data_IF_377983581888
#
_entry.id   IF_377983581888
#
_cell.length_a   1.000
_cell.length_b   1.000
_cell.length_c   1.000
_cell.angle_alpha   90.00
_cell.angle_beta   90.00
_cell.angle_gamma   90.00
#
_symmetry.space_group_name_H-M   'P 1'
#
loop_
_entity.id
_entity.type
_entity.pdbx_description
1 polymer ?
#
# COMPACT_ATOMS: atom_id res chain seq x y z
N UNK A 1 -11.55 -15.45 -18.46
CA UNK A 1 -10.75 -14.03 -17.69
C UNK A 1 -9.96 -14.92 -16.48
N UNK A 2 -8.58 -15.24 -16.45
CA UNK A 2 -7.82 -15.75 -15.75
C UNK A 2 -7.71 -15.14 -14.42
N UNK A 3 -8.22 -15.49 -13.49
CA UNK A 3 -8.53 -15.11 -12.04
C UNK A 3 -6.75 -14.81 -11.48
N UNK A 4 -6.59 -13.60 -10.76
CA UNK A 4 -5.60 -12.78 -10.12
C UNK A 4 -5.71 -13.58 -8.63
N UNK A 5 -4.83 -14.14 -8.61
CA UNK A 5 -4.44 -14.66 -7.18
C UNK A 5 -3.38 -14.16 -6.27
N UNK A 6 -4.06 -13.95 -5.01
CA UNK A 6 -3.19 -13.12 -4.09
C UNK A 6 -2.64 -14.24 -2.92
N UNK A 7 -3.12 -15.25 -2.54
CA UNK A 7 -2.76 -16.41 -1.70
C UNK A 7 -3.14 -17.28 -2.50
N UNK A 8 -2.48 -18.54 -1.98
CA UNK A 8 -2.83 -19.85 -2.49
C UNK A 8 -2.65 -20.29 -1.32
N UNK A 9 -3.36 -21.65 -0.52
CA UNK A 9 -3.89 -22.21 0.49
C UNK A 9 -3.07 -23.56 -0.07
N UNK A 10 -1.87 -24.22 0.48
CA UNK A 10 -1.32 -25.30 0.12
C UNK A 10 -1.79 -27.09 0.44
N UNK A 11 -2.83 -26.50 1.69
CA UNK A 11 -2.97 -27.45 2.76
C UNK A 11 -4.24 -27.85 1.78
N UNK A 12 -5.21 -27.80 0.87
CA UNK A 12 -6.59 -27.67 0.04
C UNK A 12 -6.80 -27.30 -1.42
N UNK A 13 -5.51 -26.58 -1.76
CA UNK A 13 -5.56 -26.16 -3.11
C UNK A 13 -6.37 -24.90 -2.84
N UNK A 14 -7.13 -24.16 -1.78
CA UNK A 14 -7.79 -23.30 -2.07
C UNK A 14 -7.11 -21.74 -2.71
N UNK A 15 -7.98 -21.24 -3.95
CA UNK A 15 -7.14 -20.02 -3.96
C UNK A 15 -8.14 -19.00 -3.23
N UNK A 16 -6.73 -17.60 -3.30
CA UNK A 16 -7.82 -16.35 -2.58
C UNK A 16 -7.88 -15.46 -4.24
N UNK A 17 -8.82 -14.62 -4.57
CA UNK A 17 -8.19 -13.79 -5.83
C UNK A 17 -8.05 -12.08 -4.89
N UNK A 18 -7.23 -11.89 -6.01
CA UNK A 18 -6.27 -10.59 -5.97
C UNK A 18 -7.80 -9.56 -4.97
N UNK A 19 -8.88 -9.23 -5.86
CA UNK A 19 -9.79 -8.77 -5.86
C UNK A 19 -10.52 -9.08 -4.63
N UNK A 20 -10.94 -10.40 -4.21
CA UNK A 20 -11.09 -10.60 -3.05
C UNK A 20 -10.65 -10.09 -1.76
N UNK A 21 -9.39 -10.20 -1.83
CA UNK A 21 -8.44 -10.47 -0.80
C UNK A 21 -7.97 -8.89 -0.48
N UNK A 22 -7.77 -7.99 -1.47
CA UNK A 22 -8.11 -6.28 -1.41
C UNK A 22 -9.59 -5.85 -0.81
N UNK A 23 -10.35 -6.39 -1.02
CA UNK A 23 -11.99 -5.75 -0.46
C UNK A 23 -12.26 -6.55 0.77
N UNK A 24 -11.64 -7.71 1.33
CA UNK A 24 -11.68 -8.19 2.54
C UNK A 24 -10.81 -7.27 3.73
N UNK A 25 -9.29 -7.48 3.27
CA UNK A 25 -8.18 -6.52 3.97
C UNK A 25 -8.77 -4.52 3.76
N UNK A 26 -9.36 -3.96 2.95
CA UNK A 26 -10.00 -2.77 3.16
C UNK A 26 -11.00 -2.68 3.65
N UNK A 27 -12.55 -3.53 4.24
CA UNK A 27 -13.00 -4.14 5.19
C UNK A 27 -12.50 -3.29 6.29
N UNK A 28 -11.35 -4.90 6.93
CA UNK A 28 -10.76 -4.68 8.00
C UNK A 28 -9.94 -3.63 8.54
N UNK A 29 -9.20 -2.93 7.47
CA UNK A 29 -8.51 -1.86 7.78
C UNK A 29 -9.25 -0.79 8.04
N UNK A 30 -10.54 -0.34 7.13
CA UNK A 30 -11.65 0.40 7.64
C UNK A 30 -11.93 0.64 8.72
N UNK A 31 -12.66 -0.60 9.17
CA UNK A 31 -12.92 -1.03 10.61
C UNK A 31 -12.15 -1.19 11.61
N UNK A 32 -11.23 -1.19 11.70
CA UNK A 32 -9.96 -1.14 13.08
C UNK A 32 -9.22 0.75 12.83
N UNK A 33 -9.05 1.29 11.52
CA UNK A 33 -9.26 2.53 11.46
C UNK A 33 -9.69 3.52 11.96
N UNK A 34 -11.66 3.33 11.89
CA UNK A 34 -12.97 3.83 12.23
C UNK A 34 -11.94 4.52 13.78
N UNK A 35 -11.79 3.95 14.82
CA UNK A 35 -11.70 3.78 16.37
C UNK A 35 -10.64 5.48 16.31
N UNK A 36 -10.08 5.88 15.36
CA UNK A 36 -9.53 6.85 15.37
C UNK A 36 -10.26 8.04 14.44
N UNK A 37 -11.12 7.63 13.50
CA UNK A 37 -11.84 8.62 12.70
C UNK A 37 -10.72 8.45 11.27
N UNK A 38 -10.33 7.53 11.02
CA UNK A 38 -9.83 7.16 9.80
C UNK A 38 -10.50 6.25 8.81
N UNK A 39 -11.48 5.87 8.79
CA UNK A 39 -12.34 5.12 8.22
C UNK A 39 -11.77 4.95 6.57
N UNK A 40 -11.92 6.09 5.86
CA UNK A 40 -11.69 6.18 4.39
C UNK A 40 -10.33 5.40 4.14
N UNK A 41 -9.59 6.13 5.09
CA UNK A 41 -7.54 6.01 5.24
C UNK A 41 -7.33 4.52 5.13
N UNK A 42 -7.80 3.87 6.11
CA UNK A 42 -7.99 2.49 6.62
C UNK A 42 -8.43 1.44 5.28
N UNK A 43 -9.57 2.04 4.63
CA UNK A 43 -10.16 1.29 3.77
C UNK A 43 -8.94 1.54 2.17
N UNK A 44 -8.51 2.45 2.21
CA UNK A 44 -8.01 3.13 0.53
C UNK A 44 -6.51 2.18 1.10
N UNK A 45 -6.03 2.08 1.95
CA UNK A 45 -4.58 1.39 2.23
C UNK A 45 -4.96 -0.28 2.21
N UNK A 46 -5.84 -0.73 2.45
CA UNK A 46 -6.19 -2.20 2.29
C UNK A 46 -6.68 -2.74 1.29
N UNK A 47 -7.49 -1.97 0.09
CA UNK A 47 -7.67 -1.60 -0.77
C UNK A 47 -6.38 -1.56 -1.85
N UNK A 48 -5.21 -1.13 -1.47
CA UNK A 48 -4.20 -0.87 -2.52
C UNK A 48 -2.76 -1.43 -2.29
N UNK A 49 -2.92 -1.68 -0.72
CA UNK A 49 -1.39 -2.23 0.00
C UNK A 49 -0.81 -3.30 -1.39
N UNK A 50 -1.60 -4.65 -2.02
CA UNK A 50 -1.34 -5.11 -2.80
C UNK A 50 -1.68 -5.06 -4.36
N UNK A 51 -2.25 -4.14 -4.64
CA UNK A 51 -1.95 -3.42 -5.93
C UNK A 51 -1.31 -3.96 -6.99
N UNK A 52 -0.16 -4.10 -6.40
CA UNK A 52 1.11 -4.72 -7.68
C UNK A 52 0.78 -5.88 -8.10
N UNK A 53 0.11 -7.03 -6.78
CA UNK A 53 -0.19 -8.33 -7.62
C UNK A 53 -0.90 -8.65 -8.38
N UNK A 54 -1.23 -7.75 -9.50
CA UNK A 54 -2.28 -7.92 -10.01
C UNK A 54 -0.97 -7.83 -11.57
N UNK A 55 0.36 -7.32 -11.65
CA UNK A 55 1.48 -7.64 -12.20
C UNK A 55 1.61 -9.22 -13.07
N UNK A 56 1.65 -9.31 -14.33
CA UNK A 56 1.96 -10.59 -15.27
C UNK A 56 3.39 -11.17 -13.87
N UNK A 57 4.40 -10.86 -13.99
CA UNK A 57 5.38 -11.11 -13.13
C UNK A 57 5.51 -11.58 -12.19
N UNK A 58 4.17 -10.33 -10.90
CA UNK A 58 4.10 -11.41 -9.41
C UNK A 58 2.68 -12.58 -9.75
N UNK A 59 2.20 -12.48 -10.68
CA UNK A 59 1.43 -13.96 -11.04
C UNK A 59 1.90 -15.04 -11.63
N UNK A 60 3.12 -14.46 -12.32
CA UNK A 60 4.25 -16.16 -12.81
C UNK A 60 5.06 -16.42 -11.80
N UNK A 61 5.62 -15.69 -10.66
CA UNK A 61 6.31 -16.16 -9.83
C UNK A 61 5.06 -16.96 -8.82
N UNK A 62 3.86 -16.42 -8.45
CA UNK A 62 3.09 -17.02 -7.53
C UNK A 62 3.14 -18.59 -8.07
N UNK A 63 2.37 -18.81 -8.91
CA UNK A 63 2.75 -19.74 -10.02
C UNK A 63 3.32 -20.27 -9.80
N UNK A 64 4.43 -20.34 -10.22
CA UNK A 64 5.69 -21.18 -9.91
C UNK A 64 5.67 -21.74 -8.95
N UNK A 65 6.23 -20.86 -7.78
CA UNK A 65 6.10 -20.71 -6.78
C UNK A 65 5.27 -22.03 -5.38
N UNK A 66 4.25 -22.11 -6.32
CA UNK A 66 2.99 -23.01 -5.64
C UNK A 66 3.17 -24.12 -6.76
N UNK A 67 4.00 -24.75 -7.59
CA UNK A 67 3.95 -25.90 -8.18
C UNK A 67 3.11 -25.54 -9.44
N UNK A 68 2.34 -24.60 -9.87
CA UNK A 68 1.28 -24.55 -11.09
C UNK A 68 1.18 -24.66 -11.97
N UNK A 69 2.84 -23.90 -12.84
CA UNK A 69 3.19 -23.72 -13.72
C UNK A 69 4.66 -24.62 -14.06
N UNK A 70 4.99 -25.41 -14.65
CA UNK A 70 5.47 -26.48 -15.10
C UNK A 70 7.39 -25.78 -15.23
N UNK A 71 8.03 -26.14 -15.04
CA UNK A 71 9.48 -25.53 -14.75
C UNK A 71 9.91 -25.40 -16.04
N UNK A 72 9.87 -26.34 -17.31
CA UNK A 72 9.94 -25.75 -18.79
C UNK A 72 8.94 -25.03 -19.53
N UNK A 73 8.33 -24.05 -18.81
CA UNK A 73 7.40 -23.04 -19.38
C UNK A 73 7.94 -22.07 -19.39
N UNK A 74 8.02 -21.21 -20.71
CA UNK A 74 8.36 -19.70 -20.97
C UNK A 74 8.28 -18.83 -19.62
N UNK A 75 6.81 -19.22 -18.89
CA UNK A 75 6.09 -18.22 -17.81
C UNK A 75 6.80 -18.55 -16.42
N UNK A 76 7.53 -19.69 -16.24
CA UNK A 76 8.49 -19.97 -14.81
C UNK A 76 9.10 -19.25 -14.66
N UNK A 77 9.21 -18.62 -13.21
CA UNK A 77 10.20 -18.03 -12.44
C UNK A 77 10.76 -19.24 -11.29
N UNK A 78 11.78 -18.89 -11.10
CA UNK A 78 12.90 -19.61 -9.95
C UNK A 78 12.28 -18.84 -8.89
N UNK A 79 11.08 -19.22 -8.19
CA UNK A 79 10.67 -18.54 -7.02
C UNK A 79 11.16 -18.73 -5.52
N UNK A 80 12.22 -19.77 -6.03
CA UNK A 80 13.44 -20.09 -4.34
C UNK A 80 14.21 -18.24 -4.95
N UNK A 81 15.03 -17.72 -6.20
CA UNK A 81 15.40 -16.62 -6.76
C UNK A 81 14.25 -15.30 -6.06
N UNK A 82 13.62 -15.70 -5.96
CA UNK A 82 12.76 -14.19 -6.07
C UNK A 82 11.76 -13.97 -5.46
N UNK A 83 12.50 -14.76 -3.93
CA UNK A 83 11.18 -14.73 -3.07
C UNK A 83 11.52 -13.73 -2.01
N UNK A 84 10.53 -13.02 -1.84
CA UNK A 84 10.62 -11.48 -1.32
C UNK A 84 11.27 -10.14 -1.95
N UNK A 85 11.70 -10.57 -3.19
CA UNK A 85 12.25 -9.66 -4.37
C UNK A 85 11.19 -8.74 -4.98
N UNK A 86 10.24 -9.15 -5.19
CA UNK A 86 9.14 -8.90 -6.60
C UNK A 86 8.14 -7.70 -5.55
N UNK A 87 8.78 -6.45 -6.13
CA UNK A 87 7.92 -5.61 -5.35
C UNK A 87 6.76 -5.01 -5.85
N UNK A 88 5.60 -5.40 -5.07
CA UNK A 88 4.17 -5.47 -5.48
C UNK A 88 3.97 -3.96 -4.76
N UNK A 89 4.37 -4.12 -3.40
CA UNK A 89 3.87 -2.78 -2.19
C UNK A 89 3.80 -1.33 -3.23
N UNK A 90 5.03 -1.18 -3.75
CA UNK A 90 5.31 0.14 -4.40
C UNK A 90 4.27 0.52 -5.43
N UNK A 91 3.47 0.17 -6.51
CA UNK A 91 2.65 0.09 -7.30
C UNK A 91 1.40 0.88 -6.94
N UNK A 92 0.95 0.14 -5.83
CA UNK A 92 -0.35 0.76 -5.03
C UNK A 92 0.05 2.13 -4.12
N UNK A 93 1.53 2.08 -3.54
CA UNK A 93 1.86 3.53 -3.42
C UNK A 93 1.89 4.41 -4.05
N UNK A 94 1.99 4.35 -5.34
CA UNK A 94 2.76 5.29 -6.24
C UNK A 94 1.15 6.05 -7.05
N UNK A 95 0.10 4.86 -6.90
CA UNK A 95 -1.12 5.03 -7.18
C UNK A 95 -1.89 6.26 -6.37
N UNK A 96 -1.74 6.33 -4.65
CA UNK A 96 -2.29 6.55 -3.99
C UNK A 96 -1.43 8.05 -4.14
N UNK A 97 -0.15 8.23 -4.28
CA UNK A 97 1.01 9.43 -3.88
C UNK A 97 0.86 10.08 -5.35
N UNK A 98 0.48 9.95 -6.74
CA UNK A 98 0.65 10.13 -7.57
C UNK A 98 -0.94 11.32 -7.85
N UNK A 99 -1.89 10.69 -7.22
CA UNK A 99 -3.40 11.13 -6.96
C UNK A 99 -3.64 12.40 -6.22
N UNK A 100 -2.80 12.13 -4.92
CA UNK A 100 -3.17 13.05 -3.85
C UNK A 100 -2.27 13.86 -3.55
N UNK A 101 -0.84 14.13 -4.26
CA UNK A 101 -0.07 15.07 -4.16
C UNK A 101 -0.10 16.32 -4.48
N UNK A 102 -0.95 16.01 -5.78
CA UNK A 102 -1.21 17.13 -7.04
C UNK A 102 -2.45 18.04 -6.55
N UNK A 103 -3.43 17.42 -5.36
CA UNK A 103 -3.39 18.49 -4.82
C UNK A 103 -3.20 19.81 -3.57
N UNK A 104 -2.04 19.55 -3.67
CA UNK A 104 -1.44 20.28 -2.70
C UNK A 104 -2.20 20.14 -1.18
N UNK A 105 -0.94 20.84 -0.28
CA UNK A 105 -1.40 21.62 1.10
C UNK A 105 -2.27 19.75 1.71
N UNK A 106 -3.11 19.29 2.32
CA UNK A 106 -3.17 18.52 3.11
C UNK A 106 -3.28 17.57 2.29
N UNK A 107 -3.58 16.83 0.77
CA UNK A 107 -3.36 16.31 0.11
C UNK A 107 -1.86 15.44 0.17
N UNK A 108 -1.03 16.55 0.29
CA UNK A 108 0.18 15.75 -0.05
C UNK A 108 0.75 15.28 1.15
N UNK A 109 -0.23 15.93 2.60
CA UNK A 109 0.46 14.94 3.96
C UNK A 109 -0.33 13.67 3.78
N UNK A 110 -1.43 13.54 3.54
CA UNK A 110 -2.24 12.99 3.25
C UNK A 110 -1.95 11.48 2.26
N UNK A 111 -1.60 11.90 1.45
CA UNK A 111 -0.81 11.30 -0.32
C UNK A 111 0.59 10.32 0.30
N UNK A 112 1.60 11.34 1.11
CA UNK A 112 2.70 10.38 1.96
C UNK A 112 2.22 10.02 2.73
N UNK A 113 1.54 10.19 3.59
CA UNK A 113 1.05 9.02 4.84
C UNK A 113 0.04 7.50 4.52
N UNK A 114 -0.65 7.68 3.63
CA UNK A 114 -1.04 6.78 2.57
C UNK A 114 -0.18 5.77 2.49
N UNK A 115 0.98 6.44 1.27
CA UNK A 115 2.00 6.10 0.50
C UNK A 115 3.45 4.90 1.38
N UNK A 116 3.29 5.92 2.74
CA UNK A 116 4.17 5.08 3.42
C UNK A 116 3.56 4.20 4.00
N UNK A 117 2.25 3.84 4.29
CA UNK A 117 1.85 2.68 5.13
C UNK A 117 1.70 1.48 4.16
N UNK A 118 1.28 1.91 3.21
CA UNK A 118 1.14 1.11 1.47
C UNK A 118 2.67 0.10 1.42
N UNK A 119 3.73 0.88 1.24
CA UNK A 119 4.86 0.83 0.61
C UNK A 119 5.64 -0.31 1.48
N UNK A 120 5.31 -0.24 3.00
CA UNK A 120 6.15 -0.65 4.52
C UNK A 120 5.35 -2.20 4.44
N UNK A 121 4.34 -2.36 3.83
CA UNK A 121 3.16 -3.21 4.71
C UNK A 121 4.27 -4.92 5.05
N UNK A 122 5.27 -5.50 4.06
CA UNK A 122 6.09 -6.34 4.32
C UNK A 122 7.26 -6.34 4.77
N UNK A 123 8.49 -4.87 5.26
CA UNK A 123 9.25 -4.68 5.81
C UNK A 123 9.14 -4.38 7.28
N UNK A 124 7.57 -3.39 7.55
CA UNK A 124 7.38 -2.13 8.79
C UNK A 124 7.77 -1.20 7.87
N UNK A 125 7.29 0.16 8.62
CA UNK A 125 7.50 1.47 8.13
C UNK A 125 8.95 2.11 7.78
N UNK A 126 8.78 2.05 6.70
CA UNK A 126 10.69 2.95 6.07
C UNK A 126 10.48 3.74 6.81
N UNK A 127 12.13 4.24 6.96
CA UNK A 127 12.38 5.30 7.03
C UNK A 127 12.30 6.57 5.74
N UNK A 128 11.92 7.94 5.86
CA UNK A 128 12.35 8.51 4.97
C UNK A 128 13.22 9.16 4.26
N UNK A 129 14.03 8.92 5.24
CA UNK A 129 15.53 9.67 5.24
C UNK A 129 16.34 8.84 5.52
N UNK A 130 17.36 8.11 4.36
CA UNK A 130 18.52 7.83 5.36
C UNK A 130 19.29 8.02 6.39
N UNK A 131 19.58 7.25 7.17
CA UNK A 131 20.28 6.96 8.68
C UNK A 131 21.47 6.60 8.14
N UNK A 132 22.04 6.21 7.03
CA UNK A 132 23.20 5.67 6.73
C UNK A 132 24.82 6.51 6.73
N UNK A 133 26.07 6.40 6.76
CA UNK A 133 26.67 7.04 6.84
C UNK A 133 27.23 7.56 5.09
N UNK A 134 27.13 6.44 3.83
CA UNK A 134 27.07 6.62 2.66
C UNK A 134 26.33 7.46 1.80
N UNK A 135 25.01 7.63 2.70
CA UNK A 135 23.77 8.46 1.81
C UNK A 135 23.10 9.24 3.04
N UNK A 136 23.83 9.67 3.82
CA UNK A 136 22.89 10.43 5.22
C UNK A 136 22.14 11.56 4.63
N UNK A 137 20.63 11.18 5.02
CA UNK A 137 19.60 12.26 4.53
C UNK A 137 19.25 12.14 2.86
N UNK A 138 19.30 11.20 2.16
CA UNK A 138 18.78 11.15 1.57
C UNK A 138 17.88 10.40 1.28
N UNK A 139 16.99 11.49 0.70
CA UNK A 139 15.23 11.05 0.65
C UNK A 139 14.74 9.95 0.24
N UNK A 140 14.93 8.62 0.57
CA UNK A 140 14.33 7.48 0.35
C UNK A 140 12.85 7.05 -0.21
N UNK A 141 11.59 8.11 0.42
CA UNK A 141 10.49 7.78 0.66
C UNK A 141 10.20 8.99 -1.39
N UNK A 142 10.77 10.23 -1.62
CA UNK A 142 10.38 10.38 -2.53
C UNK A 142 11.22 9.67 -3.71
N UNK A 143 12.31 8.84 -3.57
CA UNK A 143 13.32 8.26 -4.20
C UNK A 143 12.27 7.01 -4.71
N UNK A 144 11.97 6.29 -3.63
CA UNK A 144 10.57 4.46 -4.47
C UNK A 144 9.51 5.19 -4.71
N UNK A 145 8.45 6.65 -4.38
CA UNK A 145 7.60 6.91 -4.97
C UNK A 145 7.72 7.79 -6.69
N UNK A 146 9.25 7.87 -7.29
CA UNK A 146 9.83 7.83 -8.54
C UNK A 146 10.47 6.51 -9.22
N UNK A 147 9.94 5.67 -8.74
CA UNK A 147 10.61 4.80 -9.51
C UNK A 147 10.02 4.49 -10.57
N UNK A 148 10.48 4.31 -11.72
CA UNK A 148 10.03 3.91 -13.13
C UNK A 148 8.85 3.18 -12.97
N UNK A 149 8.15 3.68 -13.59
CA UNK A 149 6.34 2.97 -13.61
C UNK A 149 6.73 1.21 -14.46
N UNK A 150 8.06 1.13 -15.22
CA UNK A 150 7.91 -0.51 -15.52
C UNK A 150 8.70 -0.97 -14.58
N UNK A 151 9.26 -0.55 -13.56
CA UNK A 151 9.96 -1.48 -12.66
C UNK A 151 8.85 -1.89 -11.28
N UNK A 152 7.81 -1.11 -11.40
CA UNK A 152 6.63 -1.03 -10.66
C UNK A 152 5.16 -1.61 -11.17
N UNK A 153 5.51 -2.06 -12.67
CA UNK A 153 4.25 -2.81 -12.88
C UNK A 153 2.97 -1.43 -12.75
N UNK A 154 3.33 -0.39 -12.71
CA UNK A 154 1.84 -0.01 -11.98
C UNK A 154 0.67 0.06 -13.78
N UNK A 155 1.43 0.63 -14.41
CA UNK A 155 0.50 0.91 -15.87
C UNK A 155 -0.14 -0.71 -15.96
N UNK A 156 0.91 -1.23 -16.19
CA UNK A 156 -0.07 -2.66 -16.46
C UNK A 156 -1.30 -2.90 -15.65
N UNK A 157 -0.84 -2.82 -14.21
CA UNK A 157 -1.63 -3.03 -13.21
C UNK A 157 -3.13 -2.43 -13.65
N UNK A 158 -2.62 -0.64 -13.53
CA UNK A 158 -4.31 0.12 -13.56
C UNK A 158 -4.79 -0.80 -15.14
N UNK A 159 -4.44 -1.04 -15.98
CA UNK A 159 -5.28 -1.67 -17.02
C UNK A 159 -5.96 -3.16 -17.00
N UNK A 160 -5.31 -4.04 -16.06
CA UNK A 160 -5.49 -5.61 -15.84
C UNK A 160 -6.52 -5.51 -14.59
N UNK A 161 -6.42 -5.08 -13.43
CA UNK A 161 -7.18 -5.15 -12.23
C UNK A 161 -8.24 -5.19 -12.16
N UNK A 162 -9.35 -5.48 -11.86
CA UNK A 162 -10.34 -5.48 -11.57
C UNK A 162 -11.44 -4.26 -11.23
N UNK A 163 -12.20 -4.08 -12.25
CA UNK A 163 -13.04 -3.25 -12.46
C UNK A 163 -13.01 -2.53 -11.04
N UNK A 164 -13.76 -3.25 -10.06
CA UNK A 164 -14.38 -2.88 -9.12
C UNK A 164 -13.46 -2.49 -8.08
N UNK A 165 -12.44 -3.16 -8.07
CA UNK A 165 -11.22 -2.49 -7.05
C UNK A 165 -10.85 -1.07 -7.96
N UNK A 166 -10.56 -0.41 -9.06
CA UNK A 166 -10.06 0.60 -9.79
C UNK A 166 -11.29 1.43 -9.41
N UNK A 167 -12.61 1.48 -9.46
CA UNK A 167 -13.88 2.26 -9.07
C UNK A 167 -14.06 2.67 -7.68
N UNK A 168 -13.68 1.64 -7.01
CA UNK A 168 -14.06 1.77 -5.39
C UNK A 168 -12.60 3.03 -5.27
N UNK A 169 -11.26 2.45 -5.57
CA UNK A 169 -10.22 2.97 -5.34
C UNK A 169 -10.32 4.72 -5.71
N UNK A 170 -11.27 5.24 -7.25
CA UNK A 170 -11.21 6.28 -7.43
C UNK A 170 -12.30 6.92 -6.71
N UNK A 171 -13.02 6.41 -6.71
CA UNK A 171 -14.22 6.59 -5.40
C UNK A 171 -13.72 7.43 -4.18
N UNK A 172 -12.73 6.66 -3.31
CA UNK A 172 -12.12 7.11 -2.56
C UNK A 172 -10.88 8.19 -2.47
N UNK A 173 -10.35 8.35 -3.62
CA UNK A 173 -9.19 9.27 -4.09
C UNK A 173 -10.08 10.63 -4.25
N UNK A 174 -11.42 10.44 -4.80
CA UNK A 174 -11.88 11.70 -5.21
C UNK A 174 -12.74 12.05 -4.12
N UNK A 175 -12.93 11.42 -2.95
CA UNK A 175 -13.66 11.50 -1.95
C UNK A 175 -13.10 12.79 -0.50
N UNK A 176 -13.31 14.25 -0.68
CA UNK A 176 -12.77 14.98 0.01
C UNK A 176 -12.54 15.06 1.58
N UNK A 177 -13.57 13.78 1.92
CA UNK A 177 -13.73 13.18 3.15
C UNK A 177 -12.38 12.92 3.98
N UNK A 178 -12.17 11.70 2.53
CA UNK A 178 -10.41 10.85 2.71
C UNK A 178 -9.49 12.08 3.14
N UNK A 179 -8.72 13.24 2.76
CA UNK A 179 -7.97 14.18 2.60
C UNK A 179 -8.06 15.42 4.83
N UNK A 180 -9.77 15.31 4.39
CA UNK A 180 -10.17 16.12 5.70
C UNK A 180 -10.11 15.38 7.15
N UNK A 181 -10.32 13.93 6.60
CA UNK A 181 -10.47 12.77 8.16
C UNK A 181 -8.69 13.16 8.74
N UNK A 182 -8.06 13.02 8.12
CA UNK A 182 -6.58 13.22 8.02
C UNK A 182 -6.44 14.29 8.89
N UNK A 183 -6.71 15.52 7.86
CA UNK A 183 -6.12 16.66 8.57
C UNK A 183 -7.01 16.72 10.32
N UNK A 184 -8.19 16.54 10.50
CA UNK A 184 -9.06 16.49 11.20
C UNK A 184 -8.20 15.82 12.32
N UNK A 185 -7.93 15.10 12.34
CA UNK A 185 -6.69 13.65 13.98
C UNK A 185 -5.71 14.64 13.78
N UNK A 186 -5.30 15.25 12.59
CA UNK A 186 -3.40 15.88 12.79
C UNK A 186 -3.75 16.96 13.76
N UNK A 187 -5.16 18.03 13.28
CA UNK A 187 -5.33 19.27 13.66
C UNK A 187 -5.82 19.23 15.40
N UNK A 188 -5.96 17.97 15.62
CA UNK A 188 -6.09 18.05 17.47
C UNK A 188 -5.41 17.41 17.87
N UNK A 189 -4.47 16.76 17.02
CA UNK A 189 -3.24 16.37 17.68
C UNK A 189 -2.81 17.72 18.07
N UNK A 190 -2.24 18.78 16.93
CA UNK A 190 -1.66 20.29 17.21
C UNK A 190 -2.42 20.95 17.93
N UNK A 191 -3.22 20.66 17.99
CA UNK A 191 -4.35 21.67 19.30
C UNK A 191 -3.83 21.25 20.56
N UNK A 192 -4.04 20.00 20.61
CA UNK A 192 -3.89 19.13 22.10
C UNK A 192 -2.14 19.54 22.66
N UNK A 193 -0.93 19.49 21.48
CA UNK A 193 0.24 19.85 22.09
C UNK A 193 0.80 20.86 21.63
N UNK A 194 0.15 22.33 22.30
CA UNK A 194 0.72 23.43 22.12
C UNK A 194 1.47 23.77 22.58
N UNK A 195 2.67 24.44 22.25
CA UNK A 195 3.64 24.76 22.55
C UNK A 195 4.89 23.12 23.21
N UNK A 196 4.45 22.63 22.45
CA UNK A 196 5.07 21.11 22.98
C UNK A 196 5.20 20.32 21.35
N UNK A 197 6.25 20.64 20.69
CA UNK A 197 6.64 20.45 19.91
C UNK A 197 7.05 19.01 19.30
N UNK A 198 7.85 18.30 20.38
CA UNK A 198 8.48 16.93 20.39
C UNK A 198 7.26 15.86 20.45
N UNK A 199 6.63 15.96 21.76
CA UNK A 199 5.21 15.27 22.15
C UNK A 199 4.10 15.25 20.41
N UNK A 200 3.61 16.25 19.96
CA UNK A 200 3.28 16.66 18.89
C UNK A 200 3.98 15.77 17.21
N UNK A 201 5.40 15.98 17.15
CA UNK A 201 5.85 14.97 16.12
C UNK A 201 5.73 13.47 16.52
N UNK A 202 5.63 13.48 18.02
CA UNK A 202 5.75 11.67 18.29
C UNK A 202 4.25 11.53 17.97
N UNK A 203 3.35 12.30 18.28
CA UNK A 203 2.12 11.56 17.74
C UNK A 203 1.22 12.15 16.60
N UNK A 204 1.89 12.26 15.85
CA UNK A 204 1.27 12.75 14.23
C UNK A 204 1.93 11.27 13.84
N UNK A 205 3.49 10.66 14.55
CA UNK A 205 4.14 9.96 14.11
C UNK A 205 3.18 8.57 14.34
N UNK A 206 2.77 8.65 15.73
CA UNK A 206 2.09 7.47 16.35
C UNK A 206 0.19 7.54 15.63
N UNK A 207 -0.47 8.60 14.81
CA UNK A 207 -1.56 8.45 14.05
C UNK A 207 -1.21 7.64 12.79
N UNK A 208 -0.04 7.86 11.99
CA UNK A 208 0.72 7.09 11.11
C UNK A 208 0.83 5.35 11.24
N UNK A 209 1.61 4.87 12.31
CA UNK A 209 1.63 4.01 13.45
C UNK A 209 0.54 3.14 13.11
N UNK A 210 -0.13 3.62 13.94
CA UNK A 210 -1.78 3.32 14.21
C UNK A 210 -2.28 2.80 12.69
N UNK A 211 -2.84 3.79 11.74
CA UNK A 211 -3.11 3.33 10.48
C UNK A 211 -2.21 2.42 9.96
N UNK A 212 -0.96 1.94 9.97
CA UNK A 212 -0.22 0.90 9.42
C UNK A 212 -0.67 -0.12 10.02
N UNK A 213 -0.56 -0.04 11.70
CA UNK A 213 -1.17 -1.22 12.40
C UNK A 213 -2.61 -1.79 11.61
N UNK A 214 -3.50 -0.98 11.56
CA UNK A 214 -4.33 -1.50 11.03
C UNK A 214 -4.58 -2.11 9.24
N UNK A 215 -3.86 -2.04 8.81
CA UNK A 215 -3.34 -2.41 7.46
C UNK A 215 -2.78 -3.87 7.59
N UNK A 216 -1.83 -3.98 8.80
CA UNK A 216 -1.09 -5.15 9.35
C UNK A 216 -1.85 -6.09 9.99
N UNK A 217 -2.81 -5.57 11.12
CA UNK A 217 -3.95 -6.40 11.74
C UNK A 217 -4.98 -7.04 10.88
N UNK A 218 -5.40 -6.58 9.74
CA UNK A 218 -6.26 -6.68 8.65
C UNK A 218 -5.72 -7.76 7.70
N UNK A 219 -4.71 -8.16 6.83
CA UNK A 219 -3.46 -8.96 5.76
C UNK A 219 -3.98 -9.41 7.06
#
# INVERSE_FOLDING_TARGET
MSSFIAHFRSTDHTEQSVSEHLQNVSRLAALHASKIGLAPAGELIGLLHDFGKYSGIFQNYLKSAEGIVDADADEFVDAHEFKGKIDHSTAGAQYVWRQLSQTGGVGLYAGQMLALCIASHHSGLIDCLSGAAANFGEDIFTRRMQKAVAKTHLDEVIQVADAGVLARAAELLGDPRLPDCIKLLASRIVAANRNRTIPMQQQLGLMVRFLFSCLIDAD
#
